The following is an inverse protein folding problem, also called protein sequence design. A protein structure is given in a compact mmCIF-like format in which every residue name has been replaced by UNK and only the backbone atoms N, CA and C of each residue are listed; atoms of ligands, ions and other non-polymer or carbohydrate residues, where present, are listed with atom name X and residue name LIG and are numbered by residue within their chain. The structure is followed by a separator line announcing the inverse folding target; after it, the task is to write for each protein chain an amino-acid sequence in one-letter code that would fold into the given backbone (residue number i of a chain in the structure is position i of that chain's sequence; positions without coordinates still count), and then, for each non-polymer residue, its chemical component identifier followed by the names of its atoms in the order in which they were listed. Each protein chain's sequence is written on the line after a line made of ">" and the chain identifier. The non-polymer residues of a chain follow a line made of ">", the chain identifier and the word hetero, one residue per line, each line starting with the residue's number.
data_IF_208880232240
#
_entry.id   IF_208880232240
#
_cell.length_a   1.000
_cell.length_b   1.000
_cell.length_c   1.000
_cell.angle_alpha   90.00
_cell.angle_beta   90.00
_cell.angle_gamma   90.00
#
_symmetry.space_group_name_H-M   'P 1'
#
loop_
_entity.id
_entity.type
_entity.pdbx_description
1 polymer ?
#
# COMPACT_ATOMS: atom_id res chain seq x y z
N UNK A 1 -15.35 21.29 12.93
CA UNK A 1 -14.40 21.49 12.18
C UNK A 1 -13.96 19.99 11.37
N UNK A 2 -14.58 20.00 10.41
CA UNK A 2 -14.29 18.64 9.15
C UNK A 2 -12.98 18.51 8.74
N UNK A 3 -12.35 17.58 8.64
CA UNK A 3 -11.32 16.88 7.82
C UNK A 3 -11.51 16.18 7.04
N UNK A 4 -10.60 17.27 5.75
CA UNK A 4 -10.84 16.31 4.58
C UNK A 4 -9.74 15.02 4.60
N UNK A 5 -10.31 14.28 4.27
CA UNK A 5 -9.38 13.09 4.36
C UNK A 5 -8.80 12.56 2.45
N UNK A 6 -7.80 12.89 2.65
CA UNK A 6 -7.11 12.64 1.32
C UNK A 6 -6.78 11.13 1.36
N UNK A 7 -7.26 10.33 -0.06
CA UNK A 7 -6.58 9.50 -0.10
C UNK A 7 -5.29 9.27 -0.87
N UNK A 8 -4.56 8.14 -0.20
CA UNK A 8 -3.04 8.26 -0.54
C UNK A 8 -3.43 6.69 -1.08
N UNK A 9 -2.06 6.50 -2.17
CA UNK A 9 -2.11 5.63 -3.47
C UNK A 9 -0.86 5.42 -3.16
N UNK A 10 -0.27 3.64 -2.77
CA UNK A 10 0.93 3.06 -3.57
C UNK A 10 0.97 2.77 -4.41
N UNK A 11 1.79 3.24 -5.58
CA UNK A 11 2.74 2.29 -6.69
C UNK A 11 2.83 0.71 -6.61
N UNK A 12 1.79 0.21 -7.11
CA UNK A 12 2.24 -1.06 -7.07
C UNK A 12 1.87 -2.13 -8.34
N UNK A 13 2.38 -3.29 -8.44
CA UNK A 13 1.69 -3.89 -9.45
C UNK A 13 0.59 -4.90 -9.10
N UNK A 14 -0.48 -5.11 -9.69
CA UNK A 14 -1.57 -5.48 -9.38
C UNK A 14 -1.72 -6.65 -10.22
N UNK A 15 -2.41 -8.25 -9.82
CA UNK A 15 -2.38 -9.34 -10.75
C UNK A 15 -3.42 -9.95 -10.30
N UNK A 16 -4.69 -11.27 -11.08
CA UNK A 16 -5.67 -11.66 -10.66
C UNK A 16 -5.16 -12.58 -9.10
N UNK A 17 -5.92 -12.24 -8.34
CA UNK A 17 -5.93 -12.98 -6.72
C UNK A 17 -6.54 -14.20 -7.04
N UNK A 18 -6.85 -15.34 -5.74
CA UNK A 18 -7.43 -16.48 -6.11
C UNK A 18 -8.65 -16.52 -5.62
N UNK A 19 -9.18 -15.26 -5.28
CA UNK A 19 -11.03 -14.86 -5.45
C UNK A 19 -10.97 -13.97 -6.26
N UNK A 20 -12.31 -13.55 -6.72
CA UNK A 20 -13.61 -12.65 -7.87
C UNK A 20 -13.17 -11.26 -6.82
N UNK A 21 -13.09 -11.64 -6.19
CA UNK A 21 -13.11 -10.34 -4.74
C UNK A 21 -11.67 -9.60 -4.35
N UNK A 22 -10.96 -10.00 -4.80
CA UNK A 22 -9.43 -9.79 -4.23
C UNK A 22 -8.15 -9.85 -5.53
N UNK A 23 -6.95 -8.88 -5.10
CA UNK A 23 -6.29 -9.38 -6.47
C UNK A 23 -4.70 -9.56 -5.73
N UNK A 24 -3.89 -9.97 -6.41
CA UNK A 24 -2.43 -10.35 -5.76
C UNK A 24 -1.76 -8.90 -5.77
N UNK A 25 -0.95 -8.45 -5.15
CA UNK A 25 -0.21 -7.02 -5.00
C UNK A 25 0.79 -7.55 -4.28
N UNK A 26 2.22 -6.77 -5.89
CA UNK A 26 3.49 -7.08 -5.14
C UNK A 26 3.85 -5.40 -5.11
N UNK A 27 4.51 -5.15 -4.60
CA UNK A 27 4.76 -3.66 -3.64
C UNK A 27 6.55 -3.46 -3.33
N UNK A 28 7.26 -2.79 -3.55
CA UNK A 28 8.73 -2.40 -2.81
C UNK A 28 8.90 -1.38 -1.86
N UNK A 29 9.58 -1.76 -0.73
CA UNK A 29 10.29 -0.93 0.01
C UNK A 29 11.31 0.01 -0.56
N UNK A 30 11.49 0.82 0.09
CA UNK A 30 12.20 1.98 0.02
C UNK A 30 13.64 1.53 -0.52
N UNK A 31 14.41 0.04 -0.11
CA UNK A 31 15.83 -0.05 -0.39
C UNK A 31 15.37 -1.32 -1.03
N UNK A 32 14.14 -1.32 -2.28
CA UNK A 32 14.02 -2.04 -3.13
C UNK A 32 13.66 -4.14 -2.58
N UNK A 33 13.16 -4.01 -1.10
CA UNK A 33 12.74 -4.86 -1.20
C UNK A 33 11.39 -5.45 -1.55
N UNK A 34 10.98 -6.33 -1.87
CA UNK A 34 9.81 -6.80 -2.54
C UNK A 34 8.71 -7.47 -1.53
N UNK A 35 7.61 -7.02 -1.53
CA UNK A 35 6.41 -7.92 -0.96
C UNK A 35 5.43 -7.93 -1.42
N UNK A 36 4.75 -8.98 -1.36
CA UNK A 36 2.95 -9.41 -1.91
C UNK A 36 2.03 -9.69 -0.86
N UNK A 37 0.93 -9.54 -1.41
CA UNK A 37 -0.37 -10.12 -0.29
C UNK A 37 -1.55 -9.88 -1.13
N UNK A 38 -2.74 -10.32 -0.61
CA UNK A 38 -3.58 -10.33 -1.46
C UNK A 38 -4.59 -9.54 -0.70
N UNK A 39 -5.24 -8.43 -1.53
CA UNK A 39 -6.45 -7.19 -0.79
C UNK A 39 -7.41 -7.04 -1.79
N UNK A 40 -8.46 -7.11 -1.08
CA UNK A 40 -9.71 -6.59 -1.62
C UNK A 40 -9.39 -5.62 -2.92
N UNK A 41 -10.24 -5.96 -3.51
CA UNK A 41 -10.39 -5.00 -5.27
C UNK A 41 -10.91 -3.83 -4.67
N UNK A 42 -11.11 -3.52 -3.29
CA UNK A 42 -12.58 -2.07 -2.64
C UNK A 42 -11.10 -1.13 -2.66
N UNK A 43 -9.84 -1.50 -2.27
CA UNK A 43 -8.53 -1.25 -1.62
C UNK A 43 -7.76 -0.84 -2.98
N UNK A 44 -8.37 -0.87 -4.22
CA UNK A 44 -7.09 -0.96 -5.41
C UNK A 44 -8.19 0.08 -6.60
N UNK A 45 -7.23 1.10 -6.40
CA UNK A 45 -7.75 1.86 -7.62
C UNK A 45 -6.55 2.19 -8.90
N UNK A 46 -7.26 1.99 -10.18
CA UNK A 46 -6.15 2.29 -11.40
C UNK A 46 -4.67 2.03 -10.79
N UNK A 47 -4.79 0.46 -10.48
CA UNK A 47 -3.30 0.00 -10.25
C UNK A 47 -2.70 0.48 -9.44
N UNK A 48 -3.16 1.06 -8.36
CA UNK A 48 -2.53 1.32 -6.79
C UNK A 48 -3.43 0.58 -6.21
N UNK A 49 -2.61 0.68 -4.55
CA UNK A 49 -3.30 0.13 -3.21
C UNK A 49 -3.39 1.25 -2.68
N UNK A 50 -4.79 1.32 -2.18
CA UNK A 50 -4.71 2.45 -0.91
C UNK A 50 -4.42 1.86 0.14
N UNK A 51 -3.70 3.23 0.77
CA UNK A 51 -3.31 3.21 1.55
C UNK A 51 -3.05 4.39 2.78
N UNK A 52 -2.11 3.78 3.82
CA UNK A 52 -2.54 5.52 5.32
C UNK A 52 -0.90 5.49 5.54
N UNK A 53 -0.97 6.97 5.40
CA UNK A 53 0.74 7.51 5.79
C UNK A 53 0.44 7.40 7.46
N UNK A 54 1.50 6.61 7.86
CA UNK A 54 1.76 6.74 9.44
C UNK A 54 2.65 7.69 9.56
N UNK A 55 3.69 7.86 9.26
CA UNK A 55 4.66 8.90 9.25
C UNK A 55 5.55 9.00 8.23
N UNK A 56 6.04 10.13 8.23
CA UNK A 56 7.05 10.91 7.28
C UNK A 56 8.26 11.49 7.63
N UNK A 57 9.63 10.98 7.13
CA UNK A 57 10.72 11.51 7.61
C UNK A 57 11.33 12.24 6.41
N UNK A 58 11.49 13.14 6.08
CA UNK A 58 12.62 13.58 4.85
C UNK A 58 11.78 12.71 3.83
N UNK A 59 12.33 12.10 2.91
CA UNK A 59 11.90 10.94 1.80
C UNK A 59 11.00 10.13 1.95
N UNK A 60 11.01 9.96 3.21
CA UNK A 60 10.71 8.30 3.81
C UNK A 60 9.38 8.20 3.77
N UNK A 61 8.28 7.23 3.73
CA UNK A 61 6.70 7.49 4.18
C UNK A 61 6.78 6.08 4.78
N UNK A 62 6.51 5.70 5.98
CA UNK A 62 5.79 4.57 6.39
C UNK A 62 3.89 4.72 6.07
N UNK A 63 3.78 3.84 5.85
CA UNK A 63 2.56 3.41 5.38
C UNK A 63 2.03 1.99 5.81
N UNK A 64 0.45 2.52 6.31
CA UNK A 64 0.00 1.24 6.53
C UNK A 64 -0.86 0.60 5.59
N UNK A 65 -0.99 -1.02 5.46
CA UNK A 65 -1.57 -1.40 4.35
C UNK A 65 -3.05 -1.65 4.44
N UNK A 66 -4.18 -2.07 3.55
CA UNK A 66 -5.42 -2.74 4.02
C UNK A 66 -5.09 -4.14 4.29
N UNK A 67 -4.21 -4.70 4.36
CA UNK A 67 -3.98 -6.50 4.46
C UNK A 67 -2.77 -6.88 5.08
N UNK A 68 -2.57 -8.39 5.50
CA UNK A 68 -1.25 -8.44 5.62
C UNK A 68 -0.07 -8.76 4.46
N UNK A 69 0.93 -8.70 4.47
CA UNK A 69 2.00 -9.10 3.53
C UNK A 69 2.45 -10.31 3.69
N UNK A 70 2.62 -11.25 2.93
CA UNK A 70 2.83 -12.85 3.12
C UNK A 70 4.16 -13.11 3.58
N UNK A 71 5.12 -12.46 3.14
CA UNK A 71 6.85 -12.35 3.58
C UNK A 71 7.26 -12.16 4.86
N UNK A 72 6.12 -11.31 5.57
CA UNK A 72 6.06 -10.97 7.32
C UNK A 72 5.45 -11.75 8.09
N UNK A 73 5.08 -13.10 8.43
CA UNK A 73 3.89 -12.98 8.69
C UNK A 73 4.23 -12.63 10.38
N UNK A 74 3.20 -11.92 11.03
CA UNK A 74 3.21 -11.70 12.30
C UNK A 74 3.63 -10.37 12.68
N UNK A 75 4.08 -9.75 11.69
CA UNK A 75 4.87 -8.42 11.82
C UNK A 75 3.70 -7.56 11.42
N UNK A 76 3.23 -6.20 11.72
CA UNK A 76 1.82 -5.25 11.19
C UNK A 76 2.14 -5.21 10.21
N UNK A 77 1.50 -4.42 9.54
CA UNK A 77 0.63 -4.35 8.42
C UNK A 77 1.77 -2.74 7.64
N UNK A 78 2.76 -2.71 7.78
CA UNK A 78 3.25 -1.33 7.38
C UNK A 78 4.26 -1.74 6.49
N UNK A 79 4.65 -0.38 5.93
CA UNK A 79 5.65 -0.27 4.61
C UNK A 79 6.73 0.73 4.71
N UNK A 80 7.84 0.84 4.83
CA UNK A 80 8.59 2.16 4.58
C UNK A 80 8.81 2.14 2.87
N UNK A 81 7.99 3.45 2.44
CA UNK A 81 8.41 3.53 0.90
C UNK A 81 8.65 5.11 0.87
N UNK A 82 9.43 5.26 -0.44
CA UNK A 82 9.97 6.30 -0.78
C UNK A 82 8.60 7.17 -1.20
N UNK A 83 8.81 8.98 -1.06
CA UNK A 83 7.90 9.53 -0.81
C UNK A 83 7.44 9.76 -2.76
N UNK A 84 8.28 9.29 -3.72
CA UNK A 84 7.86 9.26 -4.98
C UNK A 84 6.89 8.11 -5.40
N UNK A 85 7.00 6.93 -4.45
CA UNK A 85 6.12 5.88 -4.54
C UNK A 85 4.81 6.10 -4.20
N UNK A 86 4.70 7.20 -3.78
CA UNK A 86 3.57 7.54 -3.38
C UNK A 86 2.27 8.32 -4.18
N UNK A 87 1.31 8.45 -3.88
CA UNK A 87 0.02 9.25 -4.84
C UNK A 87 -1.19 9.79 -4.11
N UNK A 88 -1.20 10.91 -3.17
CA UNK A 88 -1.82 11.43 -3.05
C UNK A 88 -3.43 12.26 -3.10
N UNK A 89 -4.29 11.76 -3.66
CA UNK A 89 -5.74 12.14 -4.01
C UNK A 89 -6.14 13.13 -3.35
N UNK A 90 -6.55 14.45 -4.27
CA UNK A 90 -7.23 15.53 -2.91
C UNK A 90 -8.64 15.85 -3.66
#
# INVERSE_FOLDING_TARGET
>A
MTEEYKKVYLTCNVSEGQFSNESAVSMEDYQGGKYSGFFNNNSIKDGKLEVKIWDEKENLVLVGLPGRLLEVPGAGDYITVKREQIDIEN
#
